data_IF_749662573602
#
_entry.id   IF_749662573602
#
_cell.length_a   1.000
_cell.length_b   1.000
_cell.length_c   1.000
_cell.angle_alpha   90.00
_cell.angle_beta   90.00
_cell.angle_gamma   90.00
#
_symmetry.space_group_name_H-M   'P 1'
#
loop_
_entity.id
_entity.type
_entity.pdbx_description
1 polymer ?
#
# COMPACT_ATOMS: atom_id res chain seq x y z
N UNK A 1 40.00 -41.51 -49.36
CA UNK A 1 39.90 -40.68 -50.66
C UNK A 1 38.82 -40.88 -50.71
N UNK A 2 37.99 -40.48 -49.62
CA UNK A 2 37.73 -39.21 -48.68
C UNK A 2 37.05 -37.94 -49.31
N UNK A 3 36.67 -37.36 -49.13
CA UNK A 3 36.58 -35.73 -48.92
C UNK A 3 35.56 -35.24 -50.28
N UNK A 4 34.32 -35.08 -50.40
CA UNK A 4 33.87 -34.38 -49.20
C UNK A 4 32.02 -34.05 -49.18
N UNK A 5 31.04 -34.50 -48.86
CA UNK A 5 29.66 -34.56 -48.38
C UNK A 5 29.25 -32.70 -48.11
N UNK A 6 29.54 -32.15 -49.05
CA UNK A 6 29.04 -30.65 -48.63
C UNK A 6 27.27 -30.77 -48.32
N UNK A 7 26.73 -31.69 -47.58
CA UNK A 7 25.41 -30.95 -46.97
C UNK A 7 25.48 -29.79 -46.68
N UNK A 8 25.16 -28.54 -47.08
CA UNK A 8 24.49 -27.47 -46.73
C UNK A 8 23.75 -27.48 -45.45
N UNK A 9 23.48 -26.98 -43.81
CA UNK A 9 22.82 -27.15 -43.11
C UNK A 9 22.06 -25.68 -43.86
N UNK A 10 20.81 -26.41 -44.41
CA UNK A 10 19.62 -24.78 -44.51
C UNK A 10 19.69 -24.43 -43.17
N UNK A 11 20.20 -23.11 -42.76
CA UNK A 11 20.29 -22.33 -41.61
C UNK A 11 18.55 -21.75 -41.73
N UNK A 12 17.53 -22.59 -40.63
CA UNK A 12 16.46 -22.33 -39.58
C UNK A 12 16.27 -20.85 -39.85
N UNK A 13 14.87 -20.72 -39.87
CA UNK A 13 14.32 -20.16 -38.35
C UNK A 13 15.04 -19.06 -38.33
N UNK A 14 14.81 -18.05 -39.09
CA UNK A 14 14.91 -16.58 -38.53
C UNK A 14 14.31 -15.39 -39.17
N UNK A 15 13.08 -15.83 -39.40
CA UNK A 15 12.02 -14.69 -39.56
C UNK A 15 10.95 -14.22 -39.45
N UNK A 16 10.45 -15.14 -38.25
CA UNK A 16 9.77 -14.86 -37.25
C UNK A 16 10.14 -14.21 -35.71
N UNK A 17 11.37 -14.30 -35.67
CA UNK A 17 11.56 -13.29 -34.55
C UNK A 17 12.05 -11.74 -34.91
N UNK A 18 11.95 -11.67 -36.05
CA UNK A 18 12.54 -10.04 -36.72
C UNK A 18 11.89 -9.37 -36.52
N UNK A 19 10.26 -9.90 -37.07
CA UNK A 19 8.87 -9.22 -37.20
C UNK A 19 8.23 -9.02 -35.52
N UNK A 20 9.07 -9.49 -34.81
CA UNK A 20 8.64 -9.64 -33.15
C UNK A 20 9.36 -8.78 -32.82
N UNK A 21 10.90 -8.61 -33.21
CA UNK A 21 11.75 -7.65 -32.51
C UNK A 21 11.47 -6.38 -32.76
N UNK A 22 11.21 -6.01 -34.25
CA UNK A 22 10.36 -4.96 -34.66
C UNK A 22 9.52 -4.61 -33.81
N UNK A 23 8.05 -5.14 -34.02
CA UNK A 23 7.17 -4.79 -33.09
C UNK A 23 7.31 -4.48 -31.79
N UNK A 24 8.86 -5.11 -31.10
CA UNK A 24 8.92 -4.86 -29.43
C UNK A 24 9.67 -3.30 -29.54
N UNK A 25 10.58 -3.31 -30.70
CA UNK A 25 11.37 -2.24 -30.28
C UNK A 25 10.24 -1.13 -30.97
N UNK A 26 9.25 -1.16 -31.74
CA UNK A 26 8.15 0.08 -32.04
C UNK A 26 7.55 0.08 -30.66
N UNK A 27 6.94 -0.74 -30.10
CA UNK A 27 6.40 -0.70 -28.89
C UNK A 27 7.15 -0.32 -27.49
N UNK A 28 8.21 -0.28 -27.75
CA UNK A 28 9.21 0.37 -26.71
C UNK A 28 9.53 1.74 -27.45
N UNK A 29 10.20 1.85 -28.15
CA UNK A 29 9.92 3.23 -28.76
C UNK A 29 8.55 4.24 -29.14
N UNK A 30 7.59 3.34 -29.09
CA UNK A 30 6.30 4.10 -28.60
C UNK A 30 5.90 4.69 -26.92
N UNK A 31 6.04 3.77 -26.38
CA UNK A 31 6.44 3.75 -24.81
C UNK A 31 7.62 5.18 -24.58
N UNK A 32 8.59 4.87 -25.03
CA UNK A 32 9.78 6.12 -24.71
C UNK A 32 8.97 7.26 -25.17
N UNK A 33 8.42 7.86 -26.78
CA UNK A 33 8.06 8.50 -27.05
C UNK A 33 6.34 9.12 -26.28
N UNK A 34 5.87 8.34 -25.13
CA UNK A 34 4.99 8.39 -25.10
C UNK A 34 4.83 8.83 -22.95
N UNK A 35 5.72 8.28 -23.04
CA UNK A 35 6.66 8.81 -20.83
C UNK A 35 7.15 10.11 -20.66
N UNK A 36 7.71 10.84 -22.11
CA UNK A 36 8.30 12.01 -21.78
C UNK A 36 7.49 13.60 -21.64
N UNK A 37 5.80 13.01 -22.20
CA UNK A 37 5.01 13.90 -22.91
C UNK A 37 3.43 14.64 -22.04
N UNK A 38 2.92 13.54 -20.79
CA UNK A 38 2.28 13.23 -20.13
C UNK A 38 2.71 13.91 -18.55
N UNK A 39 2.19 15.04 -18.59
CA UNK A 39 2.16 15.92 -17.13
C UNK A 39 1.73 15.69 -16.36
N UNK A 40 0.91 14.37 -16.37
CA UNK A 40 0.30 13.66 -14.66
C UNK A 40 1.45 12.42 -14.30
N UNK A 41 2.29 11.93 -15.34
CA UNK A 41 3.26 10.73 -14.87
C UNK A 41 4.55 11.89 -14.52
N UNK A 42 5.00 12.92 -15.20
CA UNK A 42 6.02 13.62 -14.07
C UNK A 42 5.62 14.22 -12.70
N UNK A 43 4.40 14.72 -12.60
CA UNK A 43 3.72 14.96 -11.33
C UNK A 43 3.78 13.87 -10.34
N UNK A 44 3.36 12.32 -11.31
CA UNK A 44 3.54 11.31 -10.39
C UNK A 44 5.15 11.17 -9.64
N UNK A 45 5.33 10.83 -10.32
CA UNK A 45 6.61 10.92 -10.30
C UNK A 45 7.73 11.60 -9.21
N UNK A 46 7.29 13.35 -9.36
CA UNK A 46 8.02 14.05 -8.81
C UNK A 46 6.95 14.03 -7.20
N UNK A 47 6.29 14.05 -7.20
CA UNK A 47 5.73 13.64 -5.54
C UNK A 47 5.30 12.34 -5.22
N UNK A 48 6.36 11.05 -6.00
CA UNK A 48 6.41 9.82 -5.57
C UNK A 48 6.81 9.91 -3.98
N UNK A 49 8.13 10.28 -4.24
CA UNK A 49 8.67 9.94 -2.85
C UNK A 49 7.75 10.54 -1.67
N UNK A 50 7.36 11.44 -1.79
CA UNK A 50 6.09 12.49 -0.66
C UNK A 50 5.04 11.25 -0.67
N UNK A 51 4.42 10.66 -1.36
CA UNK A 51 3.06 9.57 -1.37
C UNK A 51 3.90 8.57 -0.23
N UNK A 52 5.24 7.85 -1.38
CA UNK A 52 5.66 6.84 -0.60
C UNK A 52 5.45 6.77 1.23
N UNK A 53 6.23 8.44 1.53
CA UNK A 53 6.43 8.96 2.79
C UNK A 53 5.34 8.67 3.80
N UNK A 54 4.37 9.74 3.47
CA UNK A 54 3.58 9.18 3.40
C UNK A 54 2.31 7.99 3.83
N UNK A 55 2.13 7.11 2.85
CA UNK A 55 2.06 5.69 2.47
C UNK A 55 2.50 5.45 4.28
N UNK A 56 3.76 5.39 4.30
CA UNK A 56 4.60 4.09 4.91
C UNK A 56 4.53 4.85 6.09
N UNK A 57 3.40 6.65 7.00
CA UNK A 57 3.26 6.77 8.10
C UNK A 57 1.96 6.34 8.34
N UNK A 58 0.85 6.08 7.27
CA UNK A 58 0.21 6.23 7.53
C UNK A 58 -0.57 4.41 7.74
N UNK A 59 0.61 3.35 7.70
CA UNK A 59 0.93 2.22 7.85
C UNK A 59 1.70 2.21 9.23
N UNK A 60 2.27 2.62 9.33
CA UNK A 60 3.06 3.08 10.83
C UNK A 60 1.93 3.45 11.90
N UNK A 61 1.20 4.60 11.69
CA UNK A 61 0.02 4.94 12.79
C UNK A 61 -1.25 4.07 12.97
N UNK A 62 -1.27 3.30 11.35
CA UNK A 62 -2.51 2.43 11.66
C UNK A 62 -1.97 1.09 12.43
N UNK A 63 -0.89 0.81 12.38
CA UNK A 63 -0.29 -0.24 12.99
C UNK A 63 -0.17 -0.16 14.66
N UNK A 64 0.27 0.69 14.91
CA UNK A 64 0.74 1.10 16.38
C UNK A 64 -1.00 1.38 17.13
N UNK A 65 -1.96 1.87 16.07
CA UNK A 65 -3.33 2.14 16.65
C UNK A 65 -3.74 0.64 16.69
N UNK A 66 -3.53 -0.11 15.91
CA UNK A 66 -4.50 -1.70 16.11
C UNK A 66 -3.42 -1.79 17.25
N UNK A 67 -2.29 -1.90 17.68
CA UNK A 67 -1.60 -2.97 18.62
C UNK A 67 -1.92 -2.70 20.10
N UNK A 68 -2.15 -1.00 20.00
CA UNK A 68 -2.76 -0.16 21.49
C UNK A 68 -3.87 -0.38 21.41
N UNK A 69 -4.57 -0.68 20.32
CA UNK A 69 -6.20 -0.40 20.54
C UNK A 69 -6.62 -2.15 20.85
N UNK A 70 -5.67 -3.10 20.37
CA UNK A 70 -6.10 -4.86 20.76
C UNK A 70 -5.56 -4.79 21.84
N UNK A 71 -4.47 -4.14 22.27
CA UNK A 71 -3.90 -4.64 23.67
C UNK A 71 -4.69 -3.97 25.10
N UNK A 72 -5.52 -2.54 24.75
CA UNK A 72 -6.75 -2.14 25.83
C UNK A 72 -7.93 -2.73 25.73
N UNK A 73 -8.16 -2.99 24.59
CA UNK A 73 -9.77 -3.31 23.77
C UNK A 73 -9.66 -5.10 24.59
N UNK A 74 -8.15 -5.82 24.79
CA UNK A 74 -8.25 -7.62 24.99
C UNK A 74 -8.15 -6.65 27.18
N UNK A 75 -7.42 -5.76 27.73
CA UNK A 75 -7.58 -5.65 28.98
C UNK A 75 -9.39 -5.37 28.97
N UNK A 76 -9.61 -4.33 29.04
CA UNK A 76 -11.12 -4.16 28.67
C UNK A 76 -11.89 -4.94 28.36
N UNK A 77 -12.38 -5.91 27.70
CA UNK A 77 -12.65 -7.28 27.16
C UNK A 77 -13.00 -8.04 28.18
N UNK A 78 -11.53 -8.27 28.94
CA UNK A 78 -11.92 -9.44 30.11
C UNK A 78 -12.75 -9.00 31.24
N UNK A 79 -12.44 -7.69 31.29
CA UNK A 79 -13.23 -7.00 32.40
C UNK A 79 -14.68 -6.49 32.31
N UNK A 80 -14.98 -6.87 31.52
CA UNK A 80 -16.41 -7.06 30.79
C UNK A 80 -17.01 -8.21 30.92
N UNK A 81 -16.06 -9.15 31.14
CA UNK A 81 -16.70 -10.93 31.14
C UNK A 81 -16.75 -10.68 32.75
N UNK A 82 -16.01 -10.07 33.62
CA UNK A 82 -15.66 -10.30 34.83
C UNK A 82 -17.49 -10.40 35.67
N UNK A 83 -17.31 -11.18 36.70
CA UNK A 83 -18.43 -11.55 37.74
C UNK A 83 -18.48 -10.56 38.04
N UNK A 84 -18.12 -9.69 38.94
CA UNK A 84 -18.33 -8.48 39.57
C UNK A 84 -19.17 -7.65 39.06
N UNK A 85 -20.32 -7.35 39.20
CA UNK A 85 -21.26 -6.21 38.19
C UNK A 85 -20.28 -4.60 38.64
N UNK A 86 -19.82 -4.09 39.42
CA UNK A 86 -18.97 -3.22 39.24
C UNK A 86 -17.73 -2.79 38.40
N UNK A 87 -17.32 -3.95 38.06
CA UNK A 87 -16.10 -3.85 36.89
C UNK A 87 -16.73 -3.89 35.54
N UNK A 88 -17.75 -4.98 35.64
CA UNK A 88 -18.33 -5.10 34.44
C UNK A 88 -19.26 -3.89 33.05
N UNK A 89 -20.26 -3.36 34.17
CA UNK A 89 -20.60 -1.75 33.95
C UNK A 89 -19.93 -1.09 33.68
N UNK A 90 -18.76 -0.39 33.96
CA UNK A 90 -18.15 0.52 33.54
C UNK A 90 -17.47 -0.01 32.38
N UNK A 91 -17.04 -1.12 31.90
CA UNK A 91 -16.51 -1.84 30.79
C UNK A 91 -17.45 -1.79 29.81
N UNK A 92 -18.09 -2.30 29.51
CA UNK A 92 -19.97 -2.10 28.83
C UNK A 92 -19.82 -0.88 28.44
N UNK A 93 -20.06 0.30 29.44
CA UNK A 93 -20.03 1.66 28.51
C UNK A 93 -19.16 2.28 27.85
N UNK A 94 -17.94 2.02 28.66
CA UNK A 94 -16.86 2.40 27.40
C UNK A 94 -16.58 1.87 26.50
N UNK A 95 -17.04 0.42 26.35
CA UNK A 95 -16.90 -0.07 25.11
C UNK A 95 -18.60 0.18 24.00
N UNK A 96 -19.13 0.60 24.40
CA UNK A 96 -20.75 0.72 23.81
C UNK A 96 -20.67 2.44 23.27
N UNK A 97 -19.94 3.86 24.35
CA UNK A 97 -19.95 4.81 23.77
C UNK A 97 -18.35 4.59 22.62
N UNK A 98 -17.57 4.20 22.45
CA UNK A 98 -16.78 4.27 21.85
C UNK A 98 -17.02 3.35 20.23
N UNK A 99 -17.48 1.91 20.74
CA UNK A 99 -17.97 1.73 19.61
C UNK A 99 -19.63 2.28 18.52
N UNK A 100 -20.16 3.29 19.28
CA UNK A 100 -21.72 3.88 18.71
C UNK A 100 -21.06 5.12 18.41
N UNK A 101 -20.10 5.79 19.21
CA UNK A 101 -19.33 7.06 18.29
C UNK A 101 -19.37 7.43 17.56
N UNK A 102 -20.08 8.59 16.32
CA UNK A 102 -19.47 8.90 15.35
C UNK A 102 -17.64 8.89 14.81
N UNK A 103 -17.12 8.17 14.01
CA UNK A 103 -15.91 8.79 13.62
C UNK A 103 -15.25 9.98 13.73
N UNK A 104 -15.96 11.04 13.32
CA UNK A 104 -15.85 12.44 12.69
C UNK A 104 -15.85 13.05 14.38
N UNK A 105 -16.54 13.04 15.14
CA UNK A 105 -16.60 13.61 16.57
C UNK A 105 -15.21 12.81 17.12
N UNK A 106 -14.52 11.70 17.32
CA UNK A 106 -13.75 10.87 17.73
C UNK A 106 -12.77 12.20 17.09
N UNK A 107 -12.39 12.08 15.78
CA UNK A 107 -11.52 12.82 15.23
C UNK A 107 -11.60 14.23 15.91
N UNK A 108 -12.58 15.56 15.51
CA UNK A 108 -12.41 16.66 16.53
C UNK A 108 -12.25 16.40 17.82
N UNK A 109 -12.38 15.25 18.49
CA UNK A 109 -12.21 15.66 20.10
C UNK A 109 -10.50 15.49 19.93
N UNK A 110 -10.09 14.57 19.60
CA UNK A 110 -8.59 14.16 19.38
C UNK A 110 -7.52 15.78 18.52
N UNK A 111 -8.46 16.69 17.76
CA UNK A 111 -7.53 17.30 16.89
C UNK A 111 -8.13 18.79 17.75
N UNK A 112 -8.80 18.67 18.82
CA UNK A 112 -9.47 20.16 19.51
C UNK A 112 -8.71 19.96 21.01
N UNK A 113 -8.63 18.87 21.53
CA UNK A 113 -8.43 18.52 23.10
C UNK A 113 -7.24 18.14 23.17
N UNK A 114 -6.10 17.70 22.43
CA UNK A 114 -5.32 17.96 22.30
C UNK A 114 -3.93 18.95 22.32
N UNK A 115 -3.32 19.50 22.88
CA UNK A 115 -2.44 20.67 22.92
C UNK A 115 -1.63 20.50 21.60
N UNK A 116 -1.62 21.02 20.80
CA UNK A 116 -0.71 21.17 19.33
C UNK A 116 0.60 22.14 19.45
N UNK A 117 0.58 23.02 20.96
CA UNK A 117 1.94 23.69 20.92
C UNK A 117 1.69 23.56 22.53
N UNK A 118 2.84 22.96 22.71
CA UNK A 118 3.59 22.46 23.93
C UNK A 118 4.62 23.65 24.32
N UNK A 119 4.51 24.65 24.61
CA UNK A 119 5.40 25.90 25.18
C UNK A 119 6.75 25.05 25.98
#
# INVERSE_FOLDING_TARGET
MAIESSVTPSVAWSRRHVGKLLLLVCAVLWLLWFTPQSPVLKALLQWSPALAAGFGQNILISLVAIALGSLLGLLVGALALSPPRLLRFPARIWVQIFRNAPWLVLIYFTTYVFPFEIH
#
